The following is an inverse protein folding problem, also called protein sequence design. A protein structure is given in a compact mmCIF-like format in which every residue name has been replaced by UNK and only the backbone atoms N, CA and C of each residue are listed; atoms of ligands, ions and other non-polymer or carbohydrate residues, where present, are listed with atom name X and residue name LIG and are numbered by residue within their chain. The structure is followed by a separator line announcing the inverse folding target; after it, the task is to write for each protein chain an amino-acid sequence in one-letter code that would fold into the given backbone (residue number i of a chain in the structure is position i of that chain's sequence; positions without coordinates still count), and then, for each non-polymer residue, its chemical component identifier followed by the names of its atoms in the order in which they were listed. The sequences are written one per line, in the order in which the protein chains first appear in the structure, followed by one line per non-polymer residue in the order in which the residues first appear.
data_IF_649236731301
#
_entry.id   IF_649236731301
#
_cell.length_a   1.000
_cell.length_b   1.000
_cell.length_c   1.000
_cell.angle_alpha   90.00
_cell.angle_beta   90.00
_cell.angle_gamma   90.00
#
_symmetry.space_group_name_H-M   'P 1'
#
loop_
_entity.id
_entity.type
_entity.pdbx_description
1 polymer ?
#
# COMPACT_ATOMS: atom_id res chain seq x y z
N UNK A 1 -19.66 20.32 -24.48
CA UNK A 1 -19.02 18.93 -24.32
C UNK A 1 -19.17 17.85 -23.29
N UNK A 2 -18.59 18.68 -22.53
CA UNK A 2 -18.78 17.69 -21.05
C UNK A 2 -20.28 17.64 -20.39
N UNK A 3 -20.96 18.88 -20.84
CA UNK A 3 -22.63 18.11 -20.30
C UNK A 3 -23.18 17.51 -21.57
N UNK A 4 -23.11 17.60 -22.75
CA UNK A 4 -23.32 16.47 -23.53
C UNK A 4 -23.43 15.27 -22.91
N UNK A 5 -21.97 14.61 -23.17
CA UNK A 5 -21.09 13.53 -22.68
C UNK A 5 -21.84 12.81 -21.71
N UNK A 6 -21.80 13.92 -20.24
CA UNK A 6 -22.86 13.15 -19.22
C UNK A 6 -23.99 12.79 -19.41
N UNK A 7 -24.47 13.94 -19.88
CA UNK A 7 -26.11 13.01 -20.03
C UNK A 7 -26.40 11.97 -20.94
N UNK A 8 -25.24 11.70 -21.95
CA UNK A 8 -25.39 10.61 -22.96
C UNK A 8 -24.76 9.29 -22.39
N UNK A 9 -23.83 9.05 -21.62
CA UNK A 9 -23.32 8.44 -20.76
C UNK A 9 -23.97 7.76 -19.66
N UNK A 10 -24.74 8.41 -18.97
CA UNK A 10 -26.16 8.25 -18.08
C UNK A 10 -26.88 7.96 -18.82
N UNK A 11 -27.50 8.23 -19.86
CA UNK A 11 -28.57 7.49 -20.76
C UNK A 11 -28.27 5.89 -21.48
N UNK A 12 -26.99 5.62 -21.70
CA UNK A 12 -26.32 4.17 -22.18
C UNK A 12 -25.31 3.55 -20.91
N UNK A 13 -25.79 4.08 -19.91
CA UNK A 13 -24.89 3.38 -19.14
C UNK A 13 -24.89 1.65 -19.24
N UNK A 14 -24.32 0.84 -18.69
CA UNK A 14 -24.47 -0.76 -19.19
C UNK A 14 -25.34 -1.38 -17.64
N UNK A 15 -25.33 -0.60 -16.20
CA UNK A 15 -26.35 -0.97 -15.54
C UNK A 15 -27.74 -0.59 -15.65
N UNK A 16 -27.88 0.19 -16.51
CA UNK A 16 -29.04 0.96 -17.07
C UNK A 16 -30.20 -0.25 -17.73
N UNK A 17 -29.58 -1.43 -18.24
CA UNK A 17 -29.44 -2.29 -19.45
C UNK A 17 -29.13 -3.69 -19.11
N UNK A 18 -29.00 -3.50 -17.68
CA UNK A 18 -28.70 -5.06 -16.83
C UNK A 18 -29.88 -5.78 -17.26
N UNK A 19 -31.26 -5.67 -17.03
CA UNK A 19 -32.59 -6.33 -17.14
C UNK A 19 -32.87 -6.22 -19.04
N UNK A 20 -32.30 -5.72 -19.44
CA UNK A 20 -32.88 -4.95 -21.32
C UNK A 20 -32.34 -6.70 -21.72
N UNK A 21 -33.31 -6.81 -23.13
CA UNK A 21 -32.82 -7.68 -23.89
C UNK A 21 -30.85 -7.88 -24.83
N UNK A 22 -31.02 -9.17 -25.06
CA UNK A 22 -29.35 -9.16 -25.36
C UNK A 22 -29.02 -7.87 -26.90
N UNK A 23 -29.62 -7.95 -27.45
CA UNK A 23 -29.78 -6.98 -28.32
C UNK A 23 -29.75 -5.37 -27.79
N UNK A 24 -30.64 -5.24 -26.88
CA UNK A 24 -30.87 -3.55 -26.16
C UNK A 24 -29.58 -3.71 -25.36
N UNK A 25 -28.88 -4.75 -24.77
CA UNK A 25 -27.61 -4.53 -23.89
C UNK A 25 -26.60 -3.93 -25.54
N UNK A 26 -26.05 -4.78 -26.66
CA UNK A 26 -25.07 -4.61 -27.50
C UNK A 26 -25.14 -3.21 -27.69
N UNK A 27 -26.56 -2.97 -28.68
CA UNK A 27 -26.48 -1.86 -29.08
C UNK A 27 -26.45 -0.45 -27.99
N UNK A 28 -26.99 -0.70 -26.73
CA UNK A 28 -26.43 0.37 -25.36
C UNK A 28 -24.66 0.57 -25.13
N UNK A 29 -24.21 -0.68 -25.30
CA UNK A 29 -23.10 -1.11 -25.00
C UNK A 29 -22.36 -0.04 -26.91
N UNK A 30 -22.79 -0.56 -27.64
CA UNK A 30 -22.11 0.16 -28.67
C UNK A 30 -22.12 1.54 -28.93
N UNK A 31 -23.46 2.30 -28.37
CA UNK A 31 -23.62 3.45 -28.21
C UNK A 31 -22.27 4.42 -26.97
N UNK A 32 -22.52 3.52 -25.79
CA UNK A 32 -21.72 3.95 -24.83
C UNK A 32 -19.95 4.31 -25.23
N UNK A 33 -19.44 3.02 -26.15
CA UNK A 33 -18.14 3.25 -26.92
C UNK A 33 -18.02 4.24 -27.62
N UNK A 34 -19.09 4.42 -28.45
CA UNK A 34 -18.66 5.66 -29.45
C UNK A 34 -19.15 7.51 -28.58
N UNK A 35 -19.92 7.56 -27.96
CA UNK A 35 -19.71 8.35 -26.63
C UNK A 35 -18.91 8.53 -26.02
N UNK A 36 -18.42 7.39 -25.58
CA UNK A 36 -16.51 7.67 -24.82
C UNK A 36 -15.32 8.17 -26.22
N UNK A 37 -15.28 7.74 -26.71
CA UNK A 37 -14.60 7.82 -28.27
C UNK A 37 -14.80 9.12 -28.45
N UNK A 38 -15.82 9.82 -28.96
CA UNK A 38 -15.56 10.71 -29.33
C UNK A 38 -16.00 11.79 -27.97
N UNK A 39 -15.95 11.54 -27.06
CA UNK A 39 -15.72 12.37 -25.92
C UNK A 39 -14.35 12.77 -25.47
N UNK A 40 -13.37 11.74 -25.89
CA UNK A 40 -11.79 11.47 -26.02
C UNK A 40 -11.02 12.37 -26.76
N UNK A 41 -11.69 12.73 -27.71
CA UNK A 41 -11.25 13.43 -28.86
C UNK A 41 -11.46 14.49 -28.80
N UNK A 42 -12.85 14.99 -28.99
CA UNK A 42 -13.54 16.29 -28.48
C UNK A 42 -13.02 16.98 -27.29
N UNK A 43 -13.03 16.41 -26.31
CA UNK A 43 -12.24 16.92 -24.69
C UNK A 43 -11.20 17.62 -24.95
N UNK A 44 -9.71 17.01 -25.89
CA UNK A 44 -9.01 17.98 -26.00
C UNK A 44 -8.79 18.95 -26.82
N UNK A 45 -8.18 19.66 -26.38
CA UNK A 45 -8.30 21.06 -27.71
C UNK A 45 -7.37 20.58 -28.75
N UNK A 46 -5.90 19.86 -28.84
CA UNK A 46 -5.36 19.28 -30.14
C UNK A 46 -6.07 18.62 -30.53
N UNK A 47 -6.36 17.44 -30.25
CA UNK A 47 -7.18 16.29 -30.67
C UNK A 47 -8.43 16.76 -31.45
N UNK A 48 -9.04 17.71 -30.86
CA UNK A 48 -10.17 18.39 -31.73
C UNK A 48 -10.00 19.26 -32.82
N UNK A 49 -9.25 20.17 -32.77
CA UNK A 49 -8.14 20.60 -34.09
C UNK A 49 -7.76 19.86 -34.99
N UNK A 50 -7.23 18.85 -34.31
CA UNK A 50 -6.72 17.37 -35.64
C UNK A 50 -8.12 17.45 -36.47
N UNK A 51 -9.11 16.45 -35.32
CA UNK A 51 -10.57 16.16 -36.30
C UNK A 51 -11.07 17.07 -36.86
N UNK A 52 -10.73 18.45 -36.43
CA UNK A 52 -11.83 19.42 -37.32
C UNK A 52 -11.07 19.72 -38.51
N UNK A 53 -9.68 19.26 -38.75
CA UNK A 53 -8.60 19.55 -39.58
C UNK A 53 -8.76 18.68 -41.13
N UNK A 54 -8.83 17.14 -40.20
CA UNK A 54 -8.81 16.06 -41.02
C UNK A 54 -9.89 14.75 -41.10
N UNK A 55 -11.10 15.15 -40.16
CA UNK A 55 -12.08 14.15 -39.84
C UNK A 55 -11.80 13.40 -39.57
N UNK A 56 -13.03 12.19 -39.50
CA UNK A 56 -13.08 10.86 -38.92
C UNK A 56 -11.44 10.21 -39.52
N UNK A 57 -11.49 10.27 -41.06
CA UNK A 57 -10.53 9.49 -41.89
C UNK A 57 -9.13 9.52 -41.28
N UNK A 58 -8.59 10.43 -40.14
CA UNK A 58 -7.50 10.87 -39.84
C UNK A 58 -7.28 9.88 -38.67
N UNK A 59 -8.13 8.87 -37.92
CA UNK A 59 -8.25 8.24 -36.84
C UNK A 59 -9.15 6.75 -37.21
N UNK A 60 -9.72 6.47 -38.33
CA UNK A 60 -9.41 4.98 -38.95
C UNK A 60 -8.08 5.05 -39.96
N UNK A 61 -7.41 5.94 -40.49
CA UNK A 61 -6.21 4.37 -41.15
C UNK A 61 -4.93 4.17 -40.08
N UNK A 62 -5.17 4.51 -38.69
CA UNK A 62 -4.50 3.81 -37.83
C UNK A 62 -5.10 2.76 -37.04
N UNK A 63 -6.26 2.40 -37.38
CA UNK A 63 -6.79 1.17 -36.89
C UNK A 63 -6.83 -0.07 -38.14
N UNK A 64 -5.84 -0.33 -38.99
CA UNK A 64 -5.88 -1.30 -39.88
C UNK A 64 -5.17 -2.65 -39.10
N UNK A 65 -6.01 -3.52 -37.68
CA UNK A 65 -5.55 -4.52 -37.28
C UNK A 65 -5.84 -4.81 -36.26
N UNK A 66 -7.23 -4.69 -35.89
CA UNK A 66 -7.89 -4.47 -34.48
C UNK A 66 -9.21 -5.37 -34.38
N UNK A 67 -9.37 -6.31 -35.81
CA UNK A 67 -10.36 -6.95 -35.82
C UNK A 67 -10.11 -8.53 -35.06
N UNK A 68 -10.04 -8.58 -34.35
CA UNK A 68 -10.18 -9.92 -33.54
C UNK A 68 -10.41 -9.92 -32.29
N UNK A 69 -11.97 -9.95 -31.29
CA UNK A 69 -12.17 -10.52 -30.40
C UNK A 69 -11.40 -10.39 -29.15
N UNK A 70 -11.84 -8.67 -28.35
CA UNK A 70 -11.19 -8.81 -27.11
C UNK A 70 -12.58 -9.07 -25.98
N UNK A 71 -13.04 -9.87 -25.14
CA UNK A 71 -13.60 -9.70 -24.52
C UNK A 71 -13.14 -9.97 -23.07
N UNK A 72 -12.85 -8.50 -22.44
CA UNK A 72 -12.11 -7.96 -21.02
C UNK A 72 -12.20 -7.16 -20.67
N UNK A 73 -12.46 -6.59 -19.43
CA UNK A 73 -12.75 -5.99 -18.49
C UNK A 73 -12.40 -4.63 -18.72
N UNK A 74 -13.16 -3.89 -18.20
CA UNK A 74 -13.60 -2.49 -18.42
C UNK A 74 -12.30 -1.92 -17.71
N UNK A 75 -11.31 -1.74 -16.83
CA UNK A 75 -10.14 -1.00 -16.49
C UNK A 75 -8.88 -1.02 -17.32
N UNK A 76 -8.75 -1.81 -17.81
CA UNK A 76 -7.57 -2.02 -19.01
C UNK A 76 -7.38 -1.12 -20.48
N UNK A 77 -8.52 -0.32 -20.55
CA UNK A 77 -8.48 0.35 -21.85
C UNK A 77 -8.02 1.72 -21.97
N UNK A 78 -7.64 2.18 -20.48
CA UNK A 78 -6.92 3.73 -20.25
C UNK A 78 -5.19 3.67 -20.78
N UNK A 79 -4.78 2.40 -20.28
CA UNK A 79 -3.70 1.98 -20.07
C UNK A 79 -2.60 1.71 -21.69
N UNK A 80 -3.84 1.16 -22.07
CA UNK A 80 -3.32 0.52 -23.79
C UNK A 80 -3.25 1.42 -24.96
N UNK A 81 -4.47 2.35 -24.78
CA UNK A 81 -4.92 3.57 -25.68
C UNK A 81 -3.53 4.48 -25.34
N UNK A 82 -3.12 4.79 -24.21
CA UNK A 82 -2.40 6.12 -23.46
C UNK A 82 -0.65 5.52 -24.09
N UNK A 83 -0.36 4.18 -24.14
CA UNK A 83 1.02 3.63 -24.75
C UNK A 83 1.08 3.53 -26.09
N UNK A 84 -0.35 3.29 -26.60
CA UNK A 84 -0.58 3.17 -28.45
C UNK A 84 -0.39 4.80 -29.28
N UNK A 85 -1.18 5.45 -28.21
CA UNK A 85 -1.22 6.63 -28.86
C UNK A 85 -0.02 7.55 -28.72
N UNK A 86 1.19 7.26 -27.39
CA UNK A 86 2.15 7.83 -27.02
C UNK A 86 3.39 7.71 -28.25
N UNK A 87 2.85 6.07 -28.71
CA UNK A 87 3.87 5.82 -29.67
C UNK A 87 3.56 5.87 -31.00
N UNK A 88 2.47 6.05 -31.69
CA UNK A 88 2.51 6.18 -32.61
C UNK A 88 2.15 7.63 -33.54
N UNK A 89 1.18 8.26 -32.36
CA UNK A 89 1.75 9.89 -33.11
C UNK A 89 2.59 10.59 -32.06
N UNK A 90 2.98 10.48 -31.08
CA UNK A 90 4.33 10.91 -30.35
C UNK A 90 5.60 11.28 -31.08
N UNK A 91 5.80 10.63 -32.49
CA UNK A 91 7.08 10.99 -32.63
C UNK A 91 7.97 12.36 -33.11
N UNK A 92 7.63 13.04 -33.39
CA UNK A 92 8.37 13.82 -33.29
C UNK A 92 8.05 15.59 -33.10
N UNK A 93 8.65 15.66 -31.52
CA UNK A 93 9.00 16.78 -31.94
C UNK A 93 8.89 16.88 -30.13
N UNK A 94 9.71 16.06 -29.79
CA UNK A 94 9.94 15.98 -28.37
C UNK A 94 11.41 14.94 -27.85
N UNK A 95 12.70 16.00 -27.86
CA UNK A 95 14.01 15.66 -27.35
C UNK A 95 13.45 13.99 -26.87
N UNK A 96 14.10 12.95 -26.96
CA UNK A 96 13.77 12.19 -26.06
C UNK A 96 14.87 12.14 -25.07
N UNK A 97 14.06 12.42 -24.19
CA UNK A 97 14.78 12.73 -22.66
C UNK A 97 15.41 11.09 -22.16
N UNK A 98 16.54 10.58 -22.84
CA UNK A 98 16.94 9.74 -22.71
C UNK A 98 16.51 9.31 -21.06
N UNK A 99 15.49 8.25 -20.83
CA UNK A 99 15.48 8.03 -19.36
C UNK A 99 16.72 7.25 -19.14
N UNK A 100 17.77 8.14 -18.06
CA UNK A 100 18.81 8.09 -17.69
C UNK A 100 18.47 6.66 -16.80
N UNK A 101 19.59 5.57 -16.98
CA UNK A 101 19.13 4.51 -16.72
C UNK A 101 19.45 3.75 -14.95
N UNK A 102 19.09 5.43 -14.71
CA UNK A 102 19.60 5.23 -12.93
C UNK A 102 18.42 4.49 -12.37
N UNK A 103 18.70 3.89 -11.96
CA UNK A 103 17.96 2.65 -10.94
C UNK A 103 17.95 3.47 -9.52
N UNK A 104 16.86 3.32 -9.01
CA UNK A 104 17.05 3.12 -7.44
C UNK A 104 17.57 2.57 -6.18
N UNK A 105 18.32 2.76 -5.23
CA UNK A 105 18.58 1.82 -4.60
C UNK A 105 17.81 0.51 -3.95
N UNK A 106 18.06 -0.43 -3.50
CA UNK A 106 17.07 -1.66 -3.13
C UNK A 106 16.14 -1.02 -1.84
N UNK A 107 15.05 -1.45 -2.19
CA UNK A 107 14.29 -0.81 -0.67
C UNK A 107 14.59 -2.23 0.58
N UNK A 108 14.49 -1.56 2.12
CA UNK A 108 14.76 -2.52 2.91
C UNK A 108 13.61 -2.56 3.58
N UNK A 109 13.12 -3.99 4.50
CA UNK A 109 12.05 -4.13 5.29
C UNK A 109 12.82 -4.49 6.82
N UNK A 110 11.92 -3.72 7.84
CA UNK A 110 12.33 -3.98 9.47
C UNK A 110 11.04 -4.07 9.44
N UNK A 111 10.86 -4.82 10.85
CA UNK A 111 9.71 -5.31 11.20
C UNK A 111 10.20 -4.21 12.96
N UNK A 112 8.88 -3.72 13.75
CA UNK A 112 9.30 -3.02 15.08
C UNK A 112 8.05 -3.71 15.68
N UNK A 113 8.26 -4.24 17.02
CA UNK A 113 7.08 -4.81 17.56
C UNK A 113 6.22 -3.39 18.67
N UNK A 114 5.52 -3.14 18.98
CA UNK A 114 4.72 -2.89 19.98
C UNK A 114 3.31 -3.06 20.58
N UNK A 115 3.97 -2.45 22.09
CA UNK A 115 2.53 -2.88 22.87
C UNK A 115 1.32 -2.06 22.12
N UNK A 116 -0.04 -2.75 22.96
CA UNK A 116 -1.29 -2.18 22.31
C UNK A 116 -1.93 -1.09 23.17
N UNK A 117 -1.13 -0.29 24.23
CA UNK A 117 -0.73 1.18 24.82
C UNK A 117 -0.01 2.04 23.90
N UNK A 118 1.13 1.70 23.39
CA UNK A 118 2.05 2.38 22.38
C UNK A 118 1.33 2.18 20.81
N UNK A 119 0.57 1.88 20.77
CA UNK A 119 0.10 1.66 19.47
C UNK A 119 -1.46 2.86 19.80
N UNK A 120 -2.03 3.21 20.82
CA UNK A 120 -3.14 3.59 21.48
C UNK A 120 -2.64 5.18 20.96
N UNK A 121 -1.06 5.41 21.85
CA UNK A 121 -0.96 6.84 21.99
C UNK A 121 0.17 7.39 21.30
N UNK A 122 0.61 6.25 20.45
CA UNK A 122 1.67 6.46 19.45
C UNK A 122 2.98 6.63 20.48
N UNK A 123 4.12 6.09 19.78
CA UNK A 123 5.64 6.06 20.39
C UNK A 123 6.46 6.52 19.16
N UNK A 124 7.44 7.22 19.90
CA UNK A 124 8.64 7.02 18.90
C UNK A 124 9.51 6.00 19.14
N UNK A 125 10.22 5.26 18.11
CA UNK A 125 11.23 4.01 18.36
C UNK A 125 12.41 4.46 17.65
N UNK A 126 13.40 3.88 18.57
CA UNK A 126 14.74 3.99 17.96
C UNK A 126 15.14 2.80 17.34
N UNK A 127 15.46 2.61 16.35
CA UNK A 127 15.62 1.44 15.17
C UNK A 127 16.96 1.55 14.61
N UNK A 128 17.93 -0.03 14.64
CA UNK A 128 18.78 0.14 14.56
C UNK A 128 18.96 -0.85 13.26
N UNK A 129 19.53 -0.58 11.77
CA UNK A 129 19.51 -1.43 10.96
C UNK A 129 20.88 -1.64 10.09
N UNK A 130 21.23 -2.77 9.52
CA UNK A 130 21.90 -2.35 8.43
C UNK A 130 21.91 -1.81 6.89
N UNK A 131 22.37 -0.81 6.20
CA UNK A 131 21.95 -0.97 4.58
C UNK A 131 23.71 -0.90 3.73
N UNK A 132 23.45 -0.64 2.69
CA UNK A 132 24.49 -0.85 2.00
C UNK A 132 24.72 0.83 1.69
N UNK A 133 25.57 1.66 2.42
CA UNK A 133 25.90 3.07 1.91
C UNK A 133 26.46 3.54 0.55
N UNK A 134 27.28 4.77 0.20
CA UNK A 134 27.55 4.68 -0.35
C UNK A 134 28.96 4.55 0.39
N UNK A 135 30.42 4.10 -0.47
CA UNK A 135 31.27 3.86 -0.11
C UNK A 135 32.24 5.31 0.40
N UNK A 136 32.77 5.59 1.50
CA UNK A 136 33.20 6.53 1.62
C UNK A 136 34.42 7.12 1.29
N UNK A 137 35.03 6.48 1.04
CA UNK A 137 36.47 6.56 -0.19
C UNK A 137 36.08 6.65 -1.08
N UNK A 138 35.20 6.54 -2.44
CA UNK A 138 34.83 6.68 -3.54
C UNK A 138 33.60 7.49 -3.82
N UNK A 139 33.05 7.21 -3.02
CA UNK A 139 31.44 8.14 -3.17
C UNK A 139 30.68 7.45 -3.61
N UNK A 140 30.77 6.29 -3.85
CA UNK A 140 29.93 5.63 -4.80
C UNK A 140 30.61 5.49 -6.36
N UNK A 141 31.57 5.93 -6.65
CA UNK A 141 31.99 5.75 -8.20
C UNK A 141 32.39 4.13 -8.58
N UNK A 142 32.73 3.45 -7.16
CA UNK A 142 33.38 2.01 -7.58
C UNK A 142 35.22 2.35 -7.78
N UNK A 143 35.57 4.14 -7.88
CA UNK A 143 37.01 4.15 -8.47
C UNK A 143 37.81 4.75 -7.39
N UNK A 144 39.25 4.36 -7.72
CA UNK A 144 39.77 4.55 -6.49
C UNK A 144 40.03 6.32 -6.22
N UNK A 145 40.55 6.70 -7.74
CA UNK A 145 40.64 8.10 -7.77
C UNK A 145 39.26 9.04 -8.15
N UNK A 146 38.22 8.49 -7.88
CA UNK A 146 36.58 8.63 -8.62
C UNK A 146 36.77 9.07 -9.86
N UNK A 147 37.63 8.15 -10.87
CA UNK A 147 37.94 8.02 -12.33
C UNK A 147 37.56 7.07 -12.81
N UNK A 148 36.18 7.45 -13.62
CA UNK A 148 35.28 6.42 -14.38
C UNK A 148 35.80 6.16 -16.52
N UNK A 149 35.27 5.36 -16.85
CA UNK A 149 35.41 5.37 -18.08
C UNK A 149 33.85 4.65 -18.75
N UNK A 150 33.83 5.55 -19.52
CA UNK A 150 31.99 5.04 -20.35
C UNK A 150 32.64 3.10 -20.30
N UNK A 151 31.28 2.72 -20.24
CA UNK A 151 31.77 1.21 -20.49
C UNK A 151 31.45 1.38 -22.54
N UNK A 152 32.92 0.60 -22.98
CA UNK A 152 32.49 -0.42 -24.03
C UNK A 152 31.53 -1.07 -24.72
N UNK A 153 31.01 -1.92 -23.92
CA UNK A 153 30.11 -2.54 -24.63
C UNK A 153 28.75 -2.28 -24.51
N UNK A 154 28.35 -1.39 -23.71
CA UNK A 154 27.26 -0.74 -24.07
C UNK A 154 27.12 0.46 -24.25
N UNK A 155 27.93 1.49 -24.48
CA UNK A 155 28.84 3.05 -24.69
C UNK A 155 27.84 3.35 -23.43
N UNK A 156 27.97 3.29 -22.13
CA UNK A 156 27.06 4.41 -21.28
C UNK A 156 25.33 4.15 -20.96
N UNK A 157 25.00 3.43 -21.70
CA UNK A 157 23.40 2.76 -21.80
C UNK A 157 23.36 1.98 -20.49
N UNK A 158 24.25 1.33 -20.00
CA UNK A 158 24.37 0.10 -18.60
C UNK A 158 23.93 -1.22 -18.83
N UNK A 159 22.97 -0.79 -20.42
CA UNK A 159 21.97 -1.88 -20.42
C UNK A 159 22.20 -2.64 -22.45
N UNK A 160 21.90 -4.02 -22.49
CA UNK A 160 22.62 -4.50 -23.64
C UNK A 160 21.52 -5.11 -24.24
N UNK A 161 21.17 -5.48 -25.40
CA UNK A 161 19.93 -6.08 -26.05
C UNK A 161 20.81 -7.44 -26.55
N UNK A 162 20.22 -7.87 -26.17
CA UNK A 162 20.21 -9.35 -26.43
C UNK A 162 18.86 -9.94 -27.80
N UNK A 163 19.32 -10.52 -28.94
CA UNK A 163 18.77 -11.31 -29.84
C UNK A 163 18.60 -13.15 -29.31
N UNK A 164 17.51 -13.41 -28.72
CA UNK A 164 17.30 -14.88 -28.73
C UNK A 164 16.66 -15.20 -30.17
N UNK A 165 17.20 -16.02 -31.09
CA UNK A 165 15.96 -16.87 -31.84
C UNK A 165 15.51 -18.19 -31.09
N UNK A 166 14.19 -18.14 -31.11
CA UNK A 166 13.33 -19.20 -30.99
C UNK A 166 13.09 -19.80 -31.77
N UNK A 167 12.21 -21.01 -32.17
CA UNK A 167 11.53 -21.49 -33.10
C UNK A 167 10.45 -20.87 -33.14
N UNK A 168 9.67 -19.74 -32.47
CA UNK A 168 8.40 -19.17 -32.39
C UNK A 168 9.23 -18.07 -33.24
N UNK A 169 10.11 -17.46 -33.59
CA UNK A 169 10.46 -15.95 -34.24
C UNK A 169 11.72 -15.41 -33.23
N UNK A 170 12.45 -14.48 -33.48
CA UNK A 170 13.27 -13.41 -32.49
C UNK A 170 12.71 -12.67 -31.63
N UNK A 171 12.80 -12.71 -30.57
CA UNK A 171 12.65 -12.09 -29.12
C UNK A 171 13.88 -11.14 -29.15
N UNK A 172 13.90 -9.99 -28.87
CA UNK A 172 14.88 -8.80 -28.15
C UNK A 172 14.68 -8.87 -27.14
N UNK A 173 15.65 -9.44 -25.66
CA UNK A 173 15.85 -9.03 -24.52
C UNK A 173 16.35 -8.13 -24.41
N UNK A 174 15.97 -7.05 -23.31
CA UNK A 174 17.31 -6.21 -23.27
C UNK A 174 17.26 -6.46 -21.73
N UNK A 175 18.93 -6.53 -20.96
CA UNK A 175 19.62 -7.07 -20.40
C UNK A 175 20.63 -6.70 -19.41
N UNK A 176 20.96 -6.43 -18.57
CA UNK A 176 22.17 -5.55 -18.11
C UNK A 176 23.23 -5.37 -18.29
N UNK A 177 24.18 -4.94 -18.71
CA UNK A 177 25.06 -5.23 -19.10
C UNK A 177 26.20 -6.12 -18.25
N UNK A 178 26.87 -6.65 -18.69
CA UNK A 178 27.70 -7.68 -17.21
C UNK A 178 29.05 -7.06 -17.19
N UNK A 179 29.53 -5.91 -17.88
CA UNK A 179 30.46 -5.44 -17.71
C UNK A 179 30.74 -4.36 -16.66
N UNK A 180 29.33 -3.68 -16.76
CA UNK A 180 29.44 -2.32 -15.85
C UNK A 180 28.24 -2.83 -14.89
N UNK A 181 27.55 -3.84 -14.60
CA UNK A 181 26.28 -3.68 -13.93
C UNK A 181 25.60 -2.31 -14.07
N UNK A 182 24.58 -2.39 -14.95
CA UNK A 182 24.08 -1.26 -15.23
C UNK A 182 24.38 0.13 -14.98
N UNK A 183 25.91 0.18 -14.61
CA UNK A 183 26.32 1.89 -14.04
C UNK A 183 26.30 2.39 -15.54
N UNK A 184 26.67 1.96 -16.61
CA UNK A 184 27.05 2.14 -18.28
C UNK A 184 28.61 2.53 -17.84
N UNK A 185 29.15 2.95 -16.44
CA UNK A 185 30.54 3.31 -16.33
C UNK A 185 31.21 2.37 -15.57
N UNK A 186 32.60 2.14 -15.94
CA UNK A 186 33.74 1.50 -15.79
C UNK A 186 34.95 2.52 -14.93
N UNK A 187 35.28 1.87 -13.63
CA UNK A 187 36.26 2.33 -13.10
C UNK A 187 37.75 2.17 -13.96
N UNK A 188 38.59 3.14 -13.71
CA UNK A 188 40.11 3.29 -14.51
C UNK A 188 40.42 1.64 -13.61
N UNK A 189 40.48 2.20 -12.26
CA UNK A 189 41.44 1.42 -11.01
C UNK A 189 40.33 1.01 -9.89
N UNK A 190 40.09 -0.26 -9.51
CA UNK A 190 39.23 -0.46 -8.58
C UNK A 190 39.10 0.29 -7.53
N UNK A 191 38.45 0.95 -6.47
CA UNK A 191 38.49 1.14 -5.36
C UNK A 191 39.21 0.15 -4.02
N UNK A 192 40.14 0.31 -4.15
CA UNK A 192 40.90 -0.54 -2.57
C UNK A 192 39.71 -0.93 -1.45
N UNK A 193 39.19 0.23 -1.15
CA UNK A 193 37.68 -0.01 0.08
C UNK A 193 36.65 -0.96 -0.42
N UNK A 194 35.87 -0.68 -1.39
CA UNK A 194 34.68 -1.49 -1.51
C UNK A 194 35.01 -2.12 -2.83
N UNK A 195 36.22 -2.14 -3.33
CA UNK A 195 36.72 -3.38 -4.40
C UNK A 195 35.77 -3.52 -5.52
N UNK A 196 35.44 -1.94 -5.87
CA UNK A 196 34.41 -1.46 -7.15
C UNK A 196 33.23 -1.83 -7.01
N UNK A 197 32.57 -2.25 -5.82
CA UNK A 197 31.20 -1.80 -5.85
C UNK A 197 30.33 -0.77 -5.93
N UNK A 198 31.29 0.55 -5.18
CA UNK A 198 30.66 2.16 -4.71
C UNK A 198 30.12 1.60 -3.47
N UNK A 199 29.72 1.03 -2.77
CA UNK A 199 29.04 0.57 -1.74
C UNK A 199 29.58 -0.14 -1.11
N UNK A 200 29.28 0.22 0.60
CA UNK A 200 29.98 -0.34 1.42
C UNK A 200 28.76 -0.45 2.76
N UNK A 201 28.99 -1.24 4.04
CA UNK A 201 28.09 -1.64 4.89
C UNK A 201 27.91 -0.82 6.21
N UNK A 202 26.93 0.44 6.59
CA UNK A 202 26.70 1.04 7.09
C UNK A 202 26.04 0.55 7.96
N UNK A 203 25.68 1.18 9.25
CA UNK A 203 24.95 0.85 10.19
C UNK A 203 24.40 2.09 10.85
N UNK A 204 22.98 2.08 10.54
CA UNK A 204 22.33 3.57 10.36
C UNK A 204 21.26 3.30 11.87
N UNK A 205 21.16 4.60 12.58
CA UNK A 205 20.27 4.74 13.74
C UNK A 205 19.24 5.28 13.57
N UNK A 206 17.81 5.16 13.82
CA UNK A 206 16.79 6.25 13.23
C UNK A 206 15.80 5.96 14.09
N UNK A 207 15.27 7.42 14.69
CA UNK A 207 13.80 7.66 15.04
C UNK A 207 12.68 7.83 14.26
N UNK A 208 11.88 5.97 14.40
CA UNK A 208 10.69 6.01 13.92
C UNK A 208 9.51 6.41 14.52
N UNK A 209 8.33 7.49 13.67
CA UNK A 209 7.29 8.14 14.97
C UNK A 209 6.41 7.23 14.37
N UNK A 210 5.93 6.95 15.21
CA UNK A 210 4.97 5.72 15.27
C UNK A 210 3.35 6.54 15.61
N UNK A 211 2.74 6.95 14.67
CA UNK A 211 0.52 7.67 15.06
C UNK A 211 0.53 6.54 15.48
N UNK A 212 -0.47 7.41 16.27
CA UNK A 212 -1.11 6.89 17.56
C UNK A 212 -2.41 6.24 16.51
N UNK A 213 -3.23 4.85 17.10
CA UNK A 213 -4.27 4.23 16.42
C UNK A 213 -3.67 3.44 15.09
N UNK A 214 -2.62 3.08 14.76
CA UNK A 214 -1.75 2.13 14.25
C UNK A 214 -2.14 1.11 14.27
N UNK A 215 -2.38 0.09 13.32
CA UNK A 215 -2.94 -0.90 12.87
C UNK A 215 -2.02 -2.29 12.89
N UNK A 216 -2.33 -3.61 13.34
CA UNK A 216 -1.23 -4.25 13.49
C UNK A 216 -0.97 -4.41 11.98
N UNK A 217 -0.17 -4.85 11.71
CA UNK A 217 0.88 -5.15 9.96
C UNK A 217 0.83 -3.95 9.52
N UNK A 218 0.58 -2.88 9.71
CA UNK A 218 0.64 -1.72 9.00
C UNK A 218 2.31 -1.58 8.58
N UNK A 219 2.54 -0.64 7.52
CA UNK A 219 3.91 -0.07 6.59
C UNK A 219 3.69 0.99 7.13
N UNK A 220 4.86 1.42 7.62
CA UNK A 220 5.73 2.74 7.41
C UNK A 220 6.50 3.04 6.47
N UNK A 221 6.35 4.01 5.78
CA UNK A 221 7.54 4.31 4.62
C UNK A 221 8.15 5.25 5.15
N UNK A 222 9.96 5.19 4.94
CA UNK A 222 10.64 5.91 5.34
C UNK A 222 11.31 5.81 4.28
N UNK A 223 11.47 7.30 3.08
CA UNK A 223 11.82 7.89 2.09
C UNK A 223 13.50 7.57 1.89
N UNK A 224 14.15 7.21 1.53
CA UNK A 224 15.59 7.43 0.92
C UNK A 224 16.37 6.83 2.23
N UNK A 225 15.89 5.99 2.98
CA UNK A 225 16.20 4.97 3.92
C UNK A 225 16.77 3.89 4.09
N UNK A 226 16.47 3.34 2.35
CA UNK A 226 17.07 1.99 2.22
C UNK A 226 18.19 2.00 1.64
N UNK A 227 18.98 0.98 0.96
CA UNK A 227 20.33 0.56 0.23
C UNK A 227 20.60 2.21 -1.14
N UNK A 228 22.07 1.89 -0.82
CA UNK A 228 22.32 2.86 -1.69
C UNK A 228 22.04 2.29 -3.57
N UNK A 229 22.13 3.04 -4.22
CA UNK A 229 22.10 3.12 -5.74
C UNK A 229 23.27 2.53 -6.11
N UNK A 230 23.75 1.57 -6.94
CA UNK A 230 24.58 1.04 -7.12
C UNK A 230 24.63 1.69 -8.78
N UNK A 231 23.55 2.52 -9.59
CA UNK A 231 24.19 3.12 -10.77
C UNK A 231 24.15 5.02 -10.27
N UNK A 232 23.98 5.26 -9.28
CA UNK A 232 23.99 6.43 -8.59
C UNK A 232 23.00 7.33 -8.54
N UNK A 233 21.76 6.48 -8.70
CA UNK A 233 20.41 7.53 -8.24
C UNK A 233 20.24 7.77 -6.58
N UNK A 234 19.00 7.70 -6.08
CA UNK A 234 18.32 7.97 -5.29
C UNK A 234 18.66 6.57 -4.55
N UNK A 235 18.58 6.49 -3.17
CA UNK A 235 18.38 5.60 -2.02
C UNK A 235 17.64 5.08 -2.31
N UNK A 236 17.21 3.56 -2.02
CA UNK A 236 15.71 3.07 -2.09
C UNK A 236 14.83 3.53 -0.56
N UNK A 237 14.06 3.00 -0.39
CA UNK A 237 13.18 3.06 0.79
C UNK A 237 13.14 1.78 1.52
N UNK A 238 13.27 2.81 3.15
CA UNK A 238 12.88 1.57 3.95
C UNK A 238 11.31 1.68 4.62
N UNK A 239 10.79 0.25 4.61
CA UNK A 239 9.47 -0.07 5.06
C UNK A 239 9.84 -0.61 6.28
N UNK A 240 9.31 -0.29 7.65
CA UNK A 240 8.64 0.11 8.84
C UNK A 240 7.68 -1.01 9.19
N UNK A 241 7.54 -2.53 9.06
CA UNK A 241 6.26 -3.21 9.29
C UNK A 241 5.95 -2.97 11.09
N UNK A 242 4.55 -2.68 11.45
CA UNK A 242 4.67 -2.92 12.62
C UNK A 242 3.91 -4.01 13.04
N UNK A 243 4.24 -4.55 13.91
CA UNK A 243 3.70 -5.28 14.72
C UNK A 243 2.85 -5.25 16.23
N UNK A 244 1.89 -5.14 16.39
CA UNK A 244 1.06 -5.13 17.70
C UNK A 244 1.32 -6.26 18.44
N UNK A 245 1.39 -6.19 19.98
CA UNK A 245 1.74 -7.51 20.58
C UNK A 245 0.03 -7.49 20.97
N UNK A 246 -0.02 -9.35 21.18
CA UNK A 246 -0.98 -9.24 21.52
C UNK A 246 -1.10 -9.09 23.35
N UNK A 247 -2.21 -8.12 23.86
CA UNK A 247 -2.74 -7.83 25.18
C UNK A 247 -3.63 -8.95 25.84
N UNK A 248 -3.25 -9.07 27.24
CA UNK A 248 -2.90 -10.44 28.18
C UNK A 248 -4.77 -10.38 28.10
N UNK A 249 -5.24 -8.54 28.36
CA UNK A 249 -6.68 -8.48 28.84
C UNK A 249 -7.87 -7.98 28.01
N UNK A 250 -6.98 -7.53 27.12
CA UNK A 250 -7.91 -6.69 25.78
C UNK A 250 -7.82 -7.66 23.81
N UNK A 251 -8.64 -7.64 23.59
CA UNK A 251 -8.85 -8.23 22.12
C UNK A 251 -9.13 -6.91 21.39
N UNK A 252 -8.71 -6.31 20.18
CA UNK A 252 -8.74 -5.17 19.41
C UNK A 252 -9.41 -5.74 18.22
N UNK A 253 -10.85 -5.07 17.91
CA UNK A 253 -11.05 -5.30 16.41
C UNK A 253 -11.40 -4.01 16.10
N UNK A 254 -10.39 -3.42 15.46
CA UNK A 254 -10.22 -2.14 14.16
C UNK A 254 -10.05 -0.84 15.77
N UNK A 255 -11.40 -0.06 15.55
CA UNK A 255 -11.10 1.22 16.82
C UNK A 255 -11.41 0.09 17.83
N UNK A 256 -12.11 -0.52 18.19
CA UNK A 256 -13.12 -1.36 19.09
C UNK A 256 -12.12 -1.63 20.08
N UNK A 257 -12.04 -1.82 21.68
CA UNK A 257 -11.29 -2.83 22.24
C UNK A 257 -12.38 -4.01 22.68
N UNK A 258 -12.39 -5.13 23.34
CA UNK A 258 -13.21 -6.29 23.83
C UNK A 258 -12.09 -6.70 24.97
N UNK A 259 -13.20 -6.72 26.67
CA UNK A 259 -12.47 -7.56 27.67
C UNK A 259 -13.73 -8.16 28.11
N UNK A 260 -12.75 -9.48 29.16
CA UNK A 260 -14.06 -9.92 29.58
C UNK A 260 -13.36 -9.41 30.87
N UNK A 261 -14.70 -9.46 31.91
CA UNK A 261 -14.58 -9.18 33.01
C UNK A 261 -15.46 -9.91 33.99
N UNK A 262 -14.46 -10.18 34.96
CA UNK A 262 -15.43 -11.53 36.15
C UNK A 262 -16.20 -10.94 36.88
N UNK A 263 -17.05 -11.48 37.58
CA UNK A 263 -18.39 -10.48 38.38
C UNK A 263 -18.59 -11.47 39.48
N UNK A 264 -18.93 -11.01 40.53
CA UNK A 264 -19.32 -12.13 41.47
C UNK A 264 -20.85 -12.18 41.71
N UNK A 265 -21.19 -13.70 41.96
CA UNK A 265 -22.80 -13.75 41.60
C UNK A 265 -23.42 -12.70 42.81
N UNK A 266 -23.03 -12.41 43.74
CA UNK A 266 -23.82 -11.62 44.56
C UNK A 266 -23.77 -10.25 43.95
N UNK A 267 -22.98 -9.68 43.45
CA UNK A 267 -22.95 -8.42 42.53
C UNK A 267 -23.95 -8.74 41.04
N UNK A 268 -23.55 -9.74 40.66
CA UNK A 268 -24.56 -10.04 39.63
C UNK A 268 -26.06 -9.89 40.12
N UNK A 269 -26.27 -10.51 41.37
CA UNK A 269 -27.96 -10.46 41.84
C UNK A 269 -28.63 -9.20 42.32
N UNK A 270 -27.67 -8.80 43.37
CA UNK A 270 -27.88 -7.53 44.09
C UNK A 270 -27.40 -5.96 42.98
N UNK A 271 -26.82 -6.24 42.04
CA UNK A 271 -25.94 -4.67 40.81
C UNK A 271 -25.07 -4.46 42.27
N UNK A 272 -24.37 -2.96 41.88
CA UNK A 272 -23.40 -2.75 42.08
C UNK A 272 -22.75 -2.17 41.37
N UNK A 273 -20.91 -1.53 41.79
CA UNK A 273 -20.07 -0.62 41.33
C UNK A 273 -19.28 -2.18 41.31
N UNK A 274 -18.39 -1.95 39.71
CA UNK A 274 -17.55 -2.71 39.41
C UNK A 274 -15.65 -1.81 39.32
N UNK A 275 -14.89 -2.10 39.31
CA UNK A 275 -13.70 -1.77 38.56
C UNK A 275 -13.53 -2.65 37.23
N UNK A 276 -13.68 -1.41 36.10
CA UNK A 276 -12.97 -2.19 35.00
C UNK A 276 -11.77 -1.54 34.35
N UNK A 277 -10.84 -2.27 33.80
CA UNK A 277 -10.08 -2.37 33.24
C UNK A 277 -9.97 -1.47 32.08
N UNK A 278 -9.24 -0.48 32.17
CA UNK A 278 -9.17 0.50 30.39
C UNK A 278 -7.83 0.89 29.77
N UNK A 279 -6.91 1.41 28.84
CA UNK A 279 -5.96 1.18 28.66
C UNK A 279 -5.59 2.17 29.61
N UNK A 280 -6.30 3.44 30.16
CA UNK A 280 -5.73 4.78 30.87
C UNK A 280 -6.20 4.23 32.27
N UNK A 281 -5.86 3.21 32.58
CA UNK A 281 -6.18 3.06 34.19
C UNK A 281 -7.22 2.10 34.33
N UNK A 282 -7.99 2.45 35.50
CA UNK A 282 -9.70 1.51 35.94
C UNK A 282 -10.56 2.54 35.88
N UNK A 283 -11.65 1.91 35.62
CA UNK A 283 -13.23 2.90 35.35
C UNK A 283 -13.72 2.32 36.40
N UNK A 284 -14.72 3.27 37.09
CA UNK A 284 -16.09 2.13 37.84
C UNK A 284 -17.13 2.45 37.62
N UNK A 285 -18.03 1.28 36.97
CA UNK A 285 -18.96 1.19 36.31
C UNK A 285 -20.06 0.38 37.57
N UNK A 286 -21.46 0.95 36.97
CA UNK A 286 -22.66 0.00 37.90
C UNK A 286 -23.11 -0.81 36.96
N UNK A 287 -23.52 -1.86 37.72
CA UNK A 287 -24.01 -2.86 36.89
C UNK A 287 -25.00 -3.08 37.71
N UNK A 288 -26.15 -3.47 36.64
CA UNK A 288 -27.55 -3.58 37.11
C UNK A 288 -28.04 -4.79 38.05
N UNK A 289 -29.11 -5.09 39.02
CA UNK A 289 -29.65 -5.88 39.76
C UNK A 289 -29.88 -6.91 38.49
N UNK A 290 -29.45 -8.48 38.79
CA UNK A 290 -30.30 -9.40 37.95
C UNK A 290 -29.92 -9.15 36.67
N UNK A 291 -27.78 -8.70 36.80
CA UNK A 291 -27.37 -8.89 35.16
C UNK A 291 -26.96 -10.16 35.60
N UNK A 292 -27.13 -10.77 34.09
CA UNK A 292 -26.78 -12.09 33.76
C UNK A 292 -25.32 -13.11 32.65
N UNK A 293 -25.09 -13.82 33.01
CA UNK A 293 -23.24 -14.14 32.46
C UNK A 293 -23.94 -13.41 30.89
N UNK A 294 -22.64 -13.28 30.10
CA UNK A 294 -22.42 -12.86 28.58
C UNK A 294 -22.77 -11.94 28.39
N UNK A 295 -23.43 -10.80 29.51
CA UNK A 295 -24.05 -9.56 28.97
C UNK A 295 -22.89 -8.39 28.83
N UNK A 296 -23.31 -7.57 27.30
CA UNK A 296 -22.39 -6.79 26.87
C UNK A 296 -22.70 -5.61 27.67
N UNK A 297 -21.62 -4.96 28.01
CA UNK A 297 -21.49 -3.30 28.26
C UNK A 297 -20.49 -2.88 27.49
N UNK A 298 -20.84 -1.21 27.27
CA UNK A 298 -20.20 -0.62 26.46
C UNK A 298 -19.65 0.48 27.17
N UNK A 299 -18.48 0.93 27.38
CA UNK A 299 -17.76 2.11 27.72
C UNK A 299 -17.52 3.41 26.61
N UNK A 300 -17.98 4.04 26.04
CA UNK A 300 -18.11 5.00 25.04
C UNK A 300 -16.08 5.28 25.00
N UNK A 301 -16.05 5.62 24.15
CA UNK A 301 -14.44 6.30 24.30
C UNK A 301 -13.47 5.87 24.73
N UNK A 302 -13.53 4.69 24.95
CA UNK A 302 -12.38 4.05 25.95
C UNK A 302 -11.51 2.94 24.72
N UNK A 303 -12.06 2.82 23.90
CA UNK A 303 -11.38 1.78 22.52
C UNK A 303 -10.06 2.75 22.44
N UNK A 304 -9.85 2.37 20.82
CA UNK A 304 -7.93 3.07 20.21
C UNK A 304 -8.70 4.25 19.95
N UNK A 305 -7.76 5.00 19.62
CA UNK A 305 -7.45 6.45 19.06
C UNK A 305 -7.45 5.75 17.53
N UNK A 306 -8.21 6.66 17.07
CA UNK A 306 -8.42 6.37 15.17
C UNK A 306 -7.57 6.75 14.34
N UNK A 307 -6.33 6.02 13.65
CA UNK A 307 -5.39 6.90 12.84
C UNK A 307 -5.68 8.21 11.69
N UNK A 308 -7.05 7.65 11.55
CA UNK A 308 -7.43 8.65 10.50
C UNK A 308 -8.28 10.09 10.74
N UNK A 309 -8.49 10.18 12.21
CA UNK A 309 -9.26 11.06 13.09
C UNK A 309 -8.86 11.49 14.41
N UNK A 310 -10.28 12.27 14.47
CA UNK A 310 -9.52 12.61 16.22
C UNK A 310 -11.13 12.09 17.66
N UNK A 311 -11.08 10.95 16.53
CA UNK A 311 -12.50 10.46 17.83
C UNK A 311 -11.78 8.56 17.98
N UNK A 312 -12.30 8.31 19.25
CA UNK A 312 -11.77 7.09 20.02
C UNK A 312 -13.22 6.06 19.66
N UNK A 313 -12.68 4.66 19.86
CA UNK A 313 -13.31 3.71 19.79
C UNK A 313 -13.96 3.35 21.32
N UNK A 314 -14.84 2.43 21.74
CA UNK A 314 -15.71 1.80 22.72
C UNK A 314 -14.83 0.75 22.91
N UNK A 315 -15.00 0.73 24.53
CA UNK A 315 -14.82 -0.75 25.12
C UNK A 315 -15.82 -1.11 25.43
N UNK A 316 -15.84 -2.51 24.85
CA UNK A 316 -17.00 -3.73 24.76
C UNK A 316 -16.54 -4.57 26.04
N UNK A 317 -17.49 -4.52 26.97
CA UNK A 317 -17.32 -5.51 28.21
C UNK A 317 -17.79 -6.34 28.52
N UNK A 318 -17.40 -7.95 28.23
CA UNK A 318 -18.24 -9.09 28.37
C UNK A 318 -17.91 -9.41 29.97
N UNK A 319 -19.84 -9.55 30.93
CA UNK A 319 -19.64 -9.94 32.25
C UNK A 319 -19.54 -10.97 31.93
N UNK A 320 -18.57 -11.70 33.18
CA UNK A 320 -18.99 -13.67 33.64
C UNK A 320 -18.84 -13.61 34.86
N UNK A 321 -19.96 -13.98 35.46
CA UNK A 321 -20.38 -14.35 36.90
C UNK A 321 -19.61 -15.77 36.75
N UNK A 322 -18.37 -15.56 37.96
CA UNK A 322 -17.83 -16.70 38.49
C UNK A 322 -18.25 -17.20 39.79
N UNK A 323 -18.74 -18.36 39.29
CA UNK A 323 -19.01 -19.45 40.45
C UNK A 323 -18.23 -19.16 41.75
N UNK A 324 -17.86 -19.51 43.17
CA UNK A 324 -17.08 -19.50 44.38
C UNK A 324 -16.95 -20.88 43.94
N UNK A 325 -15.42 -21.35 44.37
CA UNK A 325 -15.39 -22.38 44.20
C UNK A 325 -14.85 -22.83 45.60
N UNK A 326 -14.69 -22.12 46.74
CA UNK A 326 -14.82 -22.24 47.89
C UNK A 326 -15.74 -21.90 48.92
N UNK A 327 -16.34 -21.84 49.55
CA UNK A 327 -17.48 -21.74 50.25
C UNK A 327 -17.16 -22.30 51.87
N UNK A 328 -17.67 -21.59 52.68
CA UNK A 328 -17.95 -21.75 54.33
C UNK A 328 -18.71 -22.49 54.37
N UNK A 329 -18.93 -23.21 55.52
CA UNK A 329 -19.95 -24.48 55.92
C UNK A 329 -21.54 -23.31 56.06
N UNK A 330 -21.80 -22.17 57.12
CA UNK A 330 -22.51 -21.07 56.89
C UNK A 330 -23.05 -20.30 55.41
N UNK A 331 -22.07 -20.11 54.30
CA UNK A 331 -22.36 -20.02 52.75
C UNK A 331 -22.98 -20.39 52.39
N UNK A 332 -23.56 -22.06 52.57
CA UNK A 332 -23.34 -23.36 51.41
C UNK A 332 -24.65 -24.07 52.32
N UNK A 333 -24.57 -22.94 53.58
CA UNK A 333 -26.40 -22.83 54.09
C UNK A 333 -27.49 -22.24 54.05
N UNK A 334 -26.85 -20.70 53.79
CA UNK A 334 -27.54 -19.79 53.28
C UNK A 334 -27.80 -19.69 51.97
N UNK A 335 -26.70 -20.51 50.97
CA UNK A 335 -27.14 -20.83 49.15
C UNK A 335 -28.55 -21.66 49.25
N UNK A 336 -28.47 -22.84 49.89
CA UNK A 336 -29.51 -24.00 50.42
C UNK A 336 -30.97 -23.09 50.70
N UNK A 337 -30.80 -22.04 51.03
CA UNK A 337 -32.20 -21.55 51.78
C UNK A 337 -32.81 -20.41 50.68
N UNK A 338 -31.86 -20.19 49.88
CA UNK A 338 -31.92 -19.32 48.69
C UNK A 338 -32.96 -20.09 47.58
N UNK A 339 -32.42 -21.47 47.24
CA UNK A 339 -33.53 -22.60 46.36
C UNK A 339 -34.81 -22.49 47.26
#
# INVERSE_FOLDING_TARGET
IKKAYRKAAMKYHPDKYTSASEQEKKEAEDKFKEINEAYQVLSDPQKRQQYDQFGHAAFEQGAGGFGGGFSGGFEDLGDIFGDFFGSAFGGGFGGARRRSSVQPGDDLRLQVEITLEEANTGVEKTVKYNRKGKCSHCDGTGAEEKKVKQCSKCHGTGRIQVQQRTPFGVFQNVSECPDCHGTGKIPEKKCSHCHGTGSEKEKVEKTVKIPAGIDDGQKLKLTGMGDASTTGGPFGDLYVHVRVKPHPIFERNDIDLYCDVPITFATAVAGGEIEVPTLNGKKKVKIAAGTQTGKMMKLSGEGMKSLRGNYRGDLLIRLNIETPTSLSKHQMELLHKFE
#
